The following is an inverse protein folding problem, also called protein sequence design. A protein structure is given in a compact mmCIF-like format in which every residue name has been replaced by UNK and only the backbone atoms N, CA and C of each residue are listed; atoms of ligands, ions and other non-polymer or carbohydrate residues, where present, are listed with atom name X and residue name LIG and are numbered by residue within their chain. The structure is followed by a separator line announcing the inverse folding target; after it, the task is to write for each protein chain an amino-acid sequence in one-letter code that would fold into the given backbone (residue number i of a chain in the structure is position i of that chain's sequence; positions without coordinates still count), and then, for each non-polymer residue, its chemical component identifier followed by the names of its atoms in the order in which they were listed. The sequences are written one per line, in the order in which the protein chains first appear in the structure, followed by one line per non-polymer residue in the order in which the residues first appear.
data_IF_576659995337
#
_entry.id   IF_576659995337
#
_cell.length_a   1.000
_cell.length_b   1.000
_cell.length_c   1.000
_cell.angle_alpha   90.00
_cell.angle_beta   90.00
_cell.angle_gamma   90.00
#
_symmetry.space_group_name_H-M   'P 1'
#
loop_
_entity.id
_entity.type
_entity.pdbx_description
1 polymer ?
#
# COMPACT_ATOMS: atom_id res chain seq x y z
N UNK A 1 7.38 -0.07 1.40
CA UNK A 1 8.57 0.09 0.40
C UNK A 1 10.20 0.04 1.26
N UNK A 2 10.79 -1.01 1.60
CA UNK A 2 12.09 -0.87 1.87
C UNK A 2 12.77 -1.31 0.94
N UNK A 3 13.89 -0.64 0.20
CA UNK A 3 14.67 -0.87 -0.49
C UNK A 3 15.87 -1.70 -0.24
N UNK A 4 16.47 -3.01 -0.78
CA UNK A 4 17.23 -3.82 -0.67
C UNK A 4 18.36 -3.23 -0.98
N UNK A 5 19.75 -3.34 -0.26
CA UNK A 5 21.35 -3.03 -0.71
C UNK A 5 21.39 -3.32 -2.24
N UNK A 6 20.59 -4.14 -3.02
CA UNK A 6 21.03 -4.30 -4.35
C UNK A 6 20.14 -3.68 -5.01
N UNK A 7 18.99 -3.70 -4.63
CA UNK A 7 18.07 -2.69 -5.65
C UNK A 7 18.70 -1.10 -5.65
N UNK A 8 19.55 -0.67 -4.57
CA UNK A 8 19.80 0.79 -4.04
C UNK A 8 21.28 0.90 -4.92
N UNK A 9 21.80 -0.38 -5.30
CA UNK A 9 23.05 -0.49 -6.01
C UNK A 9 22.72 -0.33 -7.31
N UNK A 10 21.93 -0.64 -7.72
CA UNK A 10 21.37 -0.69 -8.93
C UNK A 10 20.72 0.51 -9.83
N UNK A 11 19.93 1.27 -8.81
CA UNK A 11 19.43 2.57 -8.71
C UNK A 11 20.64 3.81 -8.87
N UNK A 12 21.72 3.52 -8.25
CA UNK A 12 22.65 4.79 -7.63
C UNK A 12 23.62 4.10 -9.03
N UNK A 13 24.37 2.92 -9.40
CA UNK A 13 24.65 2.41 -10.85
C UNK A 13 24.45 2.98 -12.05
N UNK A 14 22.63 3.06 -11.91
CA UNK A 14 21.95 3.80 -13.21
C UNK A 14 21.83 5.06 -13.39
N UNK A 15 22.24 6.07 -12.39
CA UNK A 15 21.48 7.10 -11.87
C UNK A 15 22.96 7.51 -12.60
N UNK A 16 24.42 7.39 -12.02
CA UNK A 16 25.81 7.85 -12.26
C UNK A 16 25.60 7.83 -13.74
N UNK A 17 25.62 6.47 -14.42
CA UNK A 17 25.82 6.74 -15.89
C UNK A 17 25.11 7.32 -16.82
N UNK A 18 23.29 8.06 -15.98
CA UNK A 18 22.53 8.65 -17.24
C UNK A 18 21.40 7.18 -17.41
N UNK A 19 21.66 6.18 -16.92
CA UNK A 19 20.54 5.82 -17.36
C UNK A 19 18.84 5.59 -16.81
N UNK A 20 18.49 4.88 -17.24
CA UNK A 20 16.86 5.33 -16.59
C UNK A 20 17.01 4.38 -15.39
N UNK A 21 17.06 4.49 -14.32
CA UNK A 21 17.28 4.33 -12.86
C UNK A 21 15.48 3.93 -12.68
N UNK A 22 14.22 4.24 -13.11
CA UNK A 22 12.90 4.61 -13.16
C UNK A 22 12.64 3.24 -13.25
N UNK A 23 12.70 2.59 -13.75
CA UNK A 23 12.25 0.96 -13.92
C UNK A 23 12.51 -0.05 -12.57
N UNK A 24 13.47 0.20 -12.21
CA UNK A 24 14.06 -0.64 -10.97
C UNK A 24 12.84 0.10 -9.90
N UNK A 25 12.47 0.96 -9.97
CA UNK A 25 11.15 1.83 -8.52
C UNK A 25 9.69 1.14 -9.08
N UNK A 26 9.68 1.33 -10.52
CA UNK A 26 8.32 1.04 -11.17
C UNK A 26 8.34 -0.95 -10.59
N UNK A 27 9.08 -1.61 -10.93
CA UNK A 27 9.49 -2.49 -10.64
C UNK A 27 8.94 -2.97 -9.26
N UNK A 28 9.46 -2.50 -8.04
CA UNK A 28 9.47 -2.35 -6.58
C UNK A 28 7.81 -2.10 -6.54
N UNK A 29 6.99 -1.08 -7.11
CA UNK A 29 5.62 -0.59 -6.96
C UNK A 29 4.88 -1.68 -7.01
N UNK A 30 5.07 -2.17 -8.11
CA UNK A 30 4.66 -2.98 -8.72
C UNK A 30 4.36 -4.20 -8.27
N UNK A 31 5.56 -5.19 -7.69
CA UNK A 31 5.82 -5.70 -6.60
C UNK A 31 5.36 -5.80 -5.53
N UNK A 32 5.16 -4.28 -4.81
CA UNK A 32 3.84 -4.27 -3.54
C UNK A 32 2.79 -4.58 -3.90
N UNK A 33 2.18 -3.64 -4.94
CA UNK A 33 1.00 -3.88 -5.51
C UNK A 33 0.90 -4.72 -5.65
N UNK A 34 1.40 -6.19 -5.87
CA UNK A 34 0.91 -7.26 -6.72
C UNK A 34 0.82 -8.22 -5.25
N UNK A 35 2.00 -7.73 -4.41
CA UNK A 35 1.55 -8.61 -3.14
C UNK A 35 0.44 -8.37 -2.22
N UNK A 36 -0.02 -6.90 -2.16
CA UNK A 36 -1.63 -6.21 -1.85
C UNK A 36 -2.37 -7.07 -2.45
N UNK A 37 -2.07 -7.30 -3.84
CA UNK A 37 -3.85 -7.55 -4.44
C UNK A 37 -4.23 -9.29 -3.83
N UNK A 38 -2.88 -9.84 -3.87
CA UNK A 38 -2.81 -11.45 -3.08
C UNK A 38 -3.34 -11.67 -1.84
N UNK A 39 -2.86 -10.23 -1.00
CA UNK A 39 -3.46 -10.58 -0.02
C UNK A 39 -5.14 -10.17 0.35
N UNK A 40 -5.60 -9.09 -0.61
CA UNK A 40 -6.63 -9.10 -0.33
C UNK A 40 -7.87 -10.24 -1.03
N UNK A 41 -6.94 -10.50 -2.02
CA UNK A 41 -7.76 -11.84 -2.84
C UNK A 41 -7.95 -12.85 -1.60
N UNK A 42 -6.74 -13.57 -0.25
CA UNK A 42 -6.96 -14.31 0.05
C UNK A 42 -8.11 -13.90 1.41
N UNK A 43 -8.23 -12.78 1.83
CA UNK A 43 -9.14 -12.40 2.71
C UNK A 43 -10.51 -12.59 2.11
N UNK A 44 -11.01 -11.77 1.33
CA UNK A 44 -12.12 -12.16 0.13
C UNK A 44 -12.18 -13.80 0.03
N UNK A 45 -11.72 -14.31 -0.33
CA UNK A 45 -11.52 -15.92 -0.50
C UNK A 45 -12.30 -16.72 1.01
N UNK A 46 -11.25 -16.31 2.12
CA UNK A 46 -11.50 -16.57 3.18
C UNK A 46 -12.74 -16.12 3.49
N UNK A 47 -13.18 -15.55 3.65
CA UNK A 47 -14.93 -14.77 3.51
C UNK A 47 -15.76 -15.30 2.85
N UNK A 48 -15.74 -15.70 2.05
CA UNK A 48 -16.25 -16.53 1.26
C UNK A 48 -16.78 -18.22 1.39
N UNK A 49 -15.21 -18.65 1.99
CA UNK A 49 -15.36 -20.25 2.36
C UNK A 49 -16.25 -20.20 3.82
N UNK A 50 -16.15 -19.11 4.77
CA UNK A 50 -16.72 -18.99 5.77
C UNK A 50 -18.08 -18.50 5.99
N UNK A 51 -18.64 -18.54 4.79
CA UNK A 51 -19.93 -18.08 4.37
C UNK A 51 -20.37 -16.28 4.81
N UNK A 52 -19.32 -15.48 5.03
CA UNK A 52 -19.56 -14.34 5.29
C UNK A 52 -20.26 -13.42 4.37
N UNK A 53 -21.38 -12.72 4.52
CA UNK A 53 -21.64 -11.63 3.48
C UNK A 53 -20.77 -10.52 3.36
N UNK A 54 -20.06 -10.25 1.95
CA UNK A 54 -19.09 -9.48 1.61
C UNK A 54 -19.91 -8.30 1.23
N UNK A 55 -20.53 -6.88 1.95
CA UNK A 55 -21.09 -5.98 2.04
C UNK A 55 -19.69 -4.94 2.20
N UNK A 56 -20.34 -3.64 2.35
CA UNK A 56 -19.45 -2.41 2.52
C UNK A 56 -18.83 -2.38 4.01
N UNK A 57 -20.26 -3.08 4.69
CA UNK A 57 -19.10 -2.79 6.24
C UNK A 57 -18.53 -3.69 6.75
N UNK A 58 -18.25 -5.16 5.82
CA UNK A 58 -17.02 -6.19 5.70
C UNK A 58 -15.92 -5.41 5.13
N UNK A 59 -15.86 -4.71 4.17
CA UNK A 59 -15.01 -3.95 3.69
C UNK A 59 -14.09 -2.75 4.16
N UNK A 60 -14.97 -2.04 5.46
CA UNK A 60 -15.00 -1.03 6.19
C UNK A 60 -13.98 -1.71 7.34
N UNK A 61 -14.43 -3.12 7.77
CA UNK A 61 -13.73 -4.02 9.17
C UNK A 61 -12.49 -4.26 8.59
N UNK A 62 -12.76 -4.81 7.45
CA UNK A 62 -11.01 -5.76 6.86
C UNK A 62 -10.28 -4.52 6.30
N UNK A 63 -10.76 -3.44 5.63
CA UNK A 63 -9.82 -2.33 5.01
C UNK A 63 -9.35 -1.00 5.24
N UNK A 64 -10.44 -0.87 6.36
CA UNK A 64 -10.23 0.61 7.26
C UNK A 64 -10.62 0.45 8.94
N UNK A 65 -10.43 -0.63 9.38
CA UNK A 65 -10.35 -0.96 11.02
C UNK A 65 -9.61 0.51 11.33
N UNK A 66 -10.14 0.37 12.68
CA UNK A 66 -9.29 1.35 13.74
C UNK A 66 -7.73 0.47 14.16
N UNK A 67 -8.13 -0.96 13.80
CA UNK A 67 -6.77 -1.79 14.56
C UNK A 67 -5.47 -1.51 13.69
N UNK A 68 -6.32 -1.14 12.10
CA UNK A 68 -4.80 -0.72 11.42
C UNK A 68 -4.15 0.65 11.30
N UNK A 69 -2.83 0.08 11.43
CA UNK A 69 -2.34 1.65 10.99
C UNK A 69 -2.97 2.60 10.16
N UNK A 70 -2.38 4.04 10.54
CA UNK A 70 -2.80 5.19 9.52
C UNK A 70 -2.04 5.07 8.16
N UNK A 71 -1.32 4.38 7.84
CA UNK A 71 -0.50 4.23 6.71
C UNK A 71 -0.97 3.18 5.89
N UNK A 72 -1.50 2.08 6.58
CA UNK A 72 -2.41 0.65 6.19
C UNK A 72 -3.71 1.30 5.50
N UNK A 73 -4.60 1.91 6.69
CA UNK A 73 -5.96 2.43 5.77
C UNK A 73 -5.82 3.28 4.51
N UNK A 74 -4.55 4.16 5.26
CA UNK A 74 -4.38 5.20 3.34
C UNK A 74 -4.04 4.18 2.25
N UNK A 75 -3.49 3.40 2.50
CA UNK A 75 -3.11 2.44 1.33
C UNK A 75 -4.42 1.86 0.94
N UNK A 76 -4.89 1.32 1.50
CA UNK A 76 -6.45 0.42 1.32
C UNK A 76 -7.25 1.25 0.86
N UNK A 77 -7.32 2.79 1.22
CA UNK A 77 -7.72 3.81 0.33
C UNK A 77 -7.39 4.13 -0.92
N UNK A 78 -6.43 3.65 -1.10
CA UNK A 78 -5.79 3.77 -2.83
C UNK A 78 -4.83 5.20 -2.70
N UNK A 79 -4.60 5.70 -1.19
CA UNK A 79 -3.94 6.83 -1.00
C UNK A 79 -2.32 6.66 -0.25
N UNK A 80 -1.64 7.55 -0.29
CA UNK A 80 -0.19 8.07 0.29
C UNK A 80 -0.74 8.70 1.14
N UNK A 81 -0.12 8.04 2.82
CA UNK A 81 -0.33 8.92 4.02
C UNK A 81 0.23 10.05 3.57
N UNK A 82 1.88 10.36 3.19
CA UNK A 82 1.94 11.64 3.08
C UNK A 82 1.11 12.08 2.08
N UNK A 83 0.69 12.48 1.22
CA UNK A 83 -0.41 13.05 0.55
C UNK A 83 -1.42 13.13 1.12
N UNK A 84 -1.75 12.43 1.92
CA UNK A 84 -3.06 12.86 3.07
C UNK A 84 -2.71 14.04 4.20
N UNK A 85 -1.39 13.93 4.72
CA UNK A 85 -0.67 14.73 5.76
C UNK A 85 0.01 16.22 4.65
N UNK A 86 -0.04 15.86 3.29
CA UNK A 86 0.22 17.29 2.79
C UNK A 86 -0.64 18.31 2.37
N UNK A 87 -2.19 17.23 2.21
CA UNK A 87 -3.29 17.96 2.54
C UNK A 87 -4.25 18.81 3.47
N UNK A 88 -3.66 17.85 5.00
CA UNK A 88 -4.39 18.27 5.39
C UNK A 88 -3.59 18.88 7.11
N UNK A 89 -2.30 18.53 6.47
CA UNK A 89 -0.88 18.61 7.73
C UNK A 89 -1.05 18.18 8.85
N UNK A 90 -1.73 16.92 9.03
CA UNK A 90 -1.76 15.66 9.59
C UNK A 90 -2.13 14.80 8.74
N UNK A 91 -1.39 13.62 9.69
CA UNK A 91 -1.31 12.29 9.32
C UNK A 91 -2.07 11.43 10.50
N UNK A 92 -2.53 11.55 10.86
CA UNK A 92 -3.08 11.03 12.46
C UNK A 92 -4.48 10.11 11.69
N UNK A 93 -4.77 9.22 12.48
CA UNK A 93 -5.24 7.91 12.32
C UNK A 93 -6.71 8.58 11.82
N UNK A 94 -6.84 9.92 12.58
CA UNK A 94 -8.83 10.33 12.84
C UNK A 94 -8.45 10.82 11.40
N UNK A 95 -7.80 11.90 10.70
CA UNK A 95 -7.72 12.77 9.55
C UNK A 95 -7.75 11.33 8.49
N UNK A 96 -6.61 10.11 8.45
CA UNK A 96 -6.87 9.65 7.28
C UNK A 96 -8.59 8.34 7.24
N UNK A 97 -8.61 7.95 8.24
CA UNK A 97 -10.38 7.63 8.49
C UNK A 97 -11.65 8.60 7.89
N UNK A 98 -11.30 10.05 8.48
CA UNK A 98 -12.56 11.11 7.91
C UNK A 98 -12.64 11.35 6.57
#
# INVERSE_FOLDING_TARGET
MTLTQQITKNIVRKLINGDDYRIEIVTLINAEFLQFAIEFFKQVAEAKLNNYDIDIDWYKKEMLSIELSPEEIAINSGLNKKTITNMYNSGTREVVID
#
